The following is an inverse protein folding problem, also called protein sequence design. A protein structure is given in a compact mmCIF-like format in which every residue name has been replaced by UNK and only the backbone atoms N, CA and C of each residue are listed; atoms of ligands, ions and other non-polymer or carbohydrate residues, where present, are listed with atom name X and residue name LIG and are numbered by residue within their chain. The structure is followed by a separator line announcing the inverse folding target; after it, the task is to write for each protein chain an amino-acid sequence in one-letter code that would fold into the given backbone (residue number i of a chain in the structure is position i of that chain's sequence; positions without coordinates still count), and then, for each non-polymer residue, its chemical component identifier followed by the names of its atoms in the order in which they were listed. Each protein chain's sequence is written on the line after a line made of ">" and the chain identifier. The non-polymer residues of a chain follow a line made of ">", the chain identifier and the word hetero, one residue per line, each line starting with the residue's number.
data_IF_962582397598
#
_entry.id   IF_962582397598
#
_cell.length_a   1.000
_cell.length_b   1.000
_cell.length_c   1.000
_cell.angle_alpha   90.00
_cell.angle_beta   90.00
_cell.angle_gamma   90.00
#
_symmetry.space_group_name_H-M   'P 1'
#
loop_
_entity.id
_entity.type
_entity.pdbx_description
1 polymer ?
#
# COMPACT_ATOMS: atom_id res chain seq x y z
N UNK A 1 5.39 -27.88 16.25
CA UNK A 1 4.81 -26.84 15.28
C UNK A 1 5.83 -25.26 15.01
N UNK A 2 6.90 -25.22 14.08
CA UNK A 2 7.22 -24.35 13.84
C UNK A 2 5.90 -23.02 12.97
N UNK A 3 6.10 -21.99 14.37
CA UNK A 3 5.47 -20.62 13.89
C UNK A 3 6.45 -19.96 13.29
N UNK A 4 6.65 -20.07 11.80
CA UNK A 4 6.85 -18.83 10.81
C UNK A 4 6.14 -17.39 11.14
N UNK A 5 6.89 -16.61 11.53
CA UNK A 5 6.12 -15.20 11.37
C UNK A 5 6.27 -14.53 10.18
N UNK A 6 5.08 -14.77 9.89
CA UNK A 6 5.12 -13.83 8.25
C UNK A 6 4.97 -11.95 9.26
N UNK A 7 5.66 -11.74 8.03
CA UNK A 7 5.74 -10.22 8.07
C UNK A 7 4.99 -9.71 6.96
N UNK A 8 3.86 -8.41 7.43
CA UNK A 8 3.63 -7.27 6.34
C UNK A 8 4.36 -5.96 6.40
N UNK A 9 4.12 -5.32 5.35
CA UNK A 9 4.27 -3.73 5.94
C UNK A 9 2.65 -3.80 5.88
N UNK A 10 2.34 -2.70 7.01
CA UNK A 10 1.11 -2.07 7.40
C UNK A 10 0.89 -0.87 7.00
N UNK A 11 -0.20 -0.77 5.73
CA UNK A 11 -0.54 0.69 5.22
C UNK A 11 -1.82 1.02 6.45
N UNK A 12 -1.58 1.70 7.04
CA UNK A 12 -2.64 2.14 7.48
C UNK A 12 -3.42 3.13 7.50
N UNK A 13 -3.38 3.93 6.21
CA UNK A 13 -4.40 4.60 5.93
C UNK A 13 -4.61 6.14 6.65
N UNK A 14 -5.74 6.58 6.33
CA UNK A 14 -5.77 7.81 7.28
C UNK A 14 -7.35 7.77 7.98
N UNK A 15 -7.90 7.26 8.10
CA UNK A 15 -9.35 6.80 8.77
C UNK A 15 -8.96 6.15 10.22
N UNK A 16 -8.54 5.42 10.17
CA UNK A 16 -8.09 4.10 11.34
C UNK A 16 -7.03 4.85 12.46
N UNK A 17 -6.38 5.25 11.66
CA UNK A 17 -5.25 5.50 13.06
C UNK A 17 -6.02 7.01 13.69
N UNK A 18 -5.93 8.25 12.71
CA UNK A 18 -7.02 9.02 13.50
C UNK A 18 -8.41 9.41 13.99
N UNK A 19 -9.76 8.33 13.47
CA UNK A 19 -10.77 8.34 13.84
C UNK A 19 -11.28 7.10 14.76
N UNK A 20 -10.16 5.97 14.67
CA UNK A 20 -10.27 4.81 15.14
C UNK A 20 -9.16 4.39 15.48
N UNK A 21 -8.53 4.44 16.42
CA UNK A 21 -7.21 4.06 16.87
C UNK A 21 -6.91 2.76 17.50
N UNK A 22 -8.45 2.70 18.36
CA UNK A 22 -8.29 0.94 18.26
C UNK A 22 -8.09 0.01 17.45
N UNK A 23 -8.55 0.40 16.37
CA UNK A 23 -8.70 -0.75 15.05
C UNK A 23 -6.92 -1.20 14.83
N UNK A 24 -6.43 0.43 14.98
CA UNK A 24 -4.85 -0.18 14.81
C UNK A 24 -4.30 -1.25 15.92
N UNK A 25 -4.42 -0.90 17.05
CA UNK A 25 -4.07 -1.51 17.64
C UNK A 25 -4.57 -2.67 17.96
N UNK A 26 -5.93 -3.22 17.60
CA UNK A 26 -6.09 -4.35 17.69
C UNK A 26 -5.88 -5.11 16.89
N UNK A 27 -5.61 -4.64 15.41
CA UNK A 27 -4.99 -5.29 14.03
C UNK A 27 -3.61 -5.63 14.57
N UNK A 28 -2.83 -5.02 15.00
CA UNK A 28 -1.28 -5.52 15.18
C UNK A 28 -1.32 -6.52 16.38
N UNK A 29 -2.32 -6.83 17.80
CA UNK A 29 -2.49 -7.68 18.48
C UNK A 29 -2.89 -8.77 18.30
N UNK A 30 -3.91 -8.82 17.44
CA UNK A 30 -4.27 -10.01 16.86
C UNK A 30 -3.51 -10.75 16.13
N UNK A 31 -2.98 -10.16 15.61
CA UNK A 31 -1.70 -10.29 14.16
C UNK A 31 -0.95 -11.11 14.96
N UNK A 32 0.16 -10.45 16.02
CA UNK A 32 0.81 -11.24 16.52
C UNK A 32 0.44 -12.39 16.94
N UNK A 33 -0.68 -12.66 17.60
CA UNK A 33 -1.24 -13.85 18.26
C UNK A 33 -1.62 -14.72 17.16
N UNK A 34 -1.52 -14.42 16.09
CA UNK A 34 -1.98 -15.80 14.62
C UNK A 34 -0.44 -15.76 14.24
N UNK A 35 0.81 -15.08 14.45
CA UNK A 35 1.77 -15.32 14.42
C UNK A 35 2.33 -14.12 12.62
N UNK A 36 1.65 -13.03 13.09
CA UNK A 36 1.73 -12.11 11.78
C UNK A 36 2.41 -10.83 12.17
N UNK A 37 2.88 -10.51 11.98
CA UNK A 37 3.80 -9.30 12.70
C UNK A 37 3.85 -8.38 11.44
N UNK A 38 2.90 -7.18 11.39
CA UNK A 38 2.79 -5.65 10.81
C UNK A 38 3.58 -5.29 11.40
N UNK A 39 4.72 -4.65 10.14
CA UNK A 39 5.45 -3.19 10.43
C UNK A 39 4.67 -2.13 9.72
N UNK A 40 5.37 -1.20 10.36
CA UNK A 40 4.70 0.25 9.80
C UNK A 40 5.48 0.67 8.82
N UNK A 41 4.75 0.76 7.65
CA UNK A 41 5.06 1.43 6.22
C UNK A 41 5.43 2.95 6.45
N UNK A 42 6.56 3.12 6.75
CA UNK A 42 7.41 4.51 6.99
C UNK A 42 7.13 5.04 5.73
N UNK A 43 6.89 6.56 6.07
CA UNK A 43 6.42 7.37 4.88
C UNK A 43 5.51 7.37 3.50
N UNK A 44 4.92 6.33 3.84
CA UNK A 44 3.45 6.09 3.44
C UNK A 44 2.17 7.66 3.81
N UNK A 45 2.01 7.51 2.28
CA UNK A 45 0.57 8.62 2.05
C UNK A 45 -0.16 7.95 1.81
N UNK A 46 -1.59 9.57 1.75
CA UNK A 46 -2.84 8.59 1.51
C UNK A 46 -2.73 7.65 0.56
N UNK A 47 -4.21 6.74 0.55
CA UNK A 47 -4.47 5.71 -0.54
C UNK A 47 -5.14 6.33 -1.81
N UNK A 48 -4.66 7.66 -1.86
CA UNK A 48 -5.98 8.51 -2.04
C UNK A 48 -7.41 7.88 -3.02
N UNK A 49 -8.23 8.35 -2.19
CA UNK A 49 -9.59 7.63 -2.08
C UNK A 49 -10.28 7.86 -3.83
N UNK A 50 -10.26 6.05 -4.05
CA UNK A 50 -11.13 6.16 -5.64
C UNK A 50 -12.00 7.20 -6.02
N UNK A 51 -13.13 7.04 -5.02
CA UNK A 51 -14.23 8.40 -5.47
C UNK A 51 -13.96 9.55 -5.41
N UNK A 52 -12.67 10.18 -4.88
CA UNK A 52 -11.86 11.54 -4.93
C UNK A 52 -11.41 11.77 -6.16
N UNK A 53 -10.42 11.22 -5.96
CA UNK A 53 -9.27 11.20 -7.36
C UNK A 53 -9.15 10.85 -8.21
N UNK A 54 -9.76 9.78 -8.32
CA UNK A 54 -10.01 8.52 -9.66
C UNK A 54 -10.70 9.76 -10.47
N UNK A 55 -11.59 10.40 -10.02
CA UNK A 55 -12.65 11.43 -11.24
C UNK A 55 -11.87 12.87 -11.24
N UNK A 56 -10.88 13.28 -10.34
CA UNK A 56 -10.41 14.22 -11.20
C UNK A 56 -9.05 14.22 -11.59
N UNK A 57 -8.14 13.27 -11.40
CA UNK A 57 -6.67 13.12 -12.01
C UNK A 57 -6.52 11.46 -12.03
N UNK A 58 -6.53 10.68 -12.93
CA UNK A 58 -6.09 9.22 -12.86
C UNK A 58 -4.07 9.24 -12.53
N UNK A 59 -3.88 9.91 -13.52
CA UNK A 59 -2.61 9.67 -13.11
C UNK A 59 -1.85 10.38 -11.64
N UNK A 60 -2.06 11.12 -10.89
CA UNK A 60 -2.11 11.51 -9.91
C UNK A 60 -2.47 10.38 -8.76
N UNK A 61 -3.62 9.90 -9.11
CA UNK A 61 -4.25 8.35 -8.11
C UNK A 61 -3.29 7.34 -8.46
N UNK A 62 -2.68 7.21 -9.32
CA UNK A 62 -2.07 6.09 -10.04
C UNK A 62 -0.45 6.29 -9.25
N UNK A 63 -0.12 7.46 -9.52
CA UNK A 63 1.04 7.98 -8.95
C UNK A 63 1.43 7.65 -7.47
N UNK A 64 0.58 8.20 -6.79
CA UNK A 64 0.47 7.89 -4.75
C UNK A 64 0.06 7.08 -4.96
N UNK A 65 -0.87 5.98 -5.11
CA UNK A 65 -1.13 4.38 -4.91
C UNK A 65 0.63 3.66 -5.17
N UNK A 66 0.95 4.48 -6.07
CA UNK A 66 2.54 3.34 -6.79
C UNK A 66 3.29 3.68 -5.44
N UNK A 67 3.41 4.84 -5.44
CA UNK A 67 4.51 5.23 -4.37
C UNK A 67 4.55 4.13 -3.51
N UNK A 68 3.39 4.49 -2.53
CA UNK A 68 2.92 3.46 -1.24
C UNK A 68 3.13 1.97 -1.51
N UNK A 69 2.99 1.44 -2.73
CA UNK A 69 3.77 -0.17 -3.08
C UNK A 69 4.72 -0.08 -3.18
N UNK A 70 5.75 0.61 -3.76
CA UNK A 70 7.18 1.25 -4.08
C UNK A 70 8.06 0.64 -2.67
N UNK A 71 7.67 1.51 -1.63
CA UNK A 71 7.94 1.59 -0.37
C UNK A 71 7.77 0.30 0.44
N UNK A 72 6.85 -0.50 0.01
CA UNK A 72 6.69 -2.06 0.49
C UNK A 72 7.61 -2.28 -0.19
N UNK A 73 7.74 -2.59 -1.71
CA UNK A 73 8.75 -3.28 -2.40
C UNK A 73 10.36 -3.20 -1.92
N UNK A 74 10.57 -1.71 -1.46
CA UNK A 74 11.84 -1.30 -1.08
C UNK A 74 12.27 -2.22 0.57
N UNK A 75 10.84 -2.67 1.25
CA UNK A 75 10.90 -3.67 2.88
C UNK A 75 10.61 -5.21 2.50
N UNK A 76 10.98 -5.31 1.13
CA UNK A 76 10.56 -6.62 0.65
C UNK A 76 9.64 -7.66 1.18
N UNK A 77 8.14 -6.50 1.43
CA UNK A 77 7.47 -7.32 2.08
C UNK A 77 5.87 -6.65 1.47
N UNK A 78 5.19 -7.48 1.29
CA UNK A 78 3.70 -7.85 0.98
C UNK A 78 2.86 -6.39 2.24
N UNK A 79 1.27 -6.47 1.17
CA UNK A 79 0.92 -4.87 2.14
C UNK A 79 -0.26 -5.92 3.02
N UNK A 80 -0.28 -5.17 4.11
CA UNK A 80 -1.51 -5.75 4.79
C UNK A 80 -2.47 -4.37 5.29
N UNK A 81 -3.74 -4.44 4.89
CA UNK A 81 -4.46 -3.21 5.22
C UNK A 81 -5.69 -3.35 5.64
N UNK A 82 -6.23 -2.80 6.73
CA UNK A 82 -7.88 -2.37 7.39
C UNK A 82 -8.64 -1.69 6.85
N UNK A 83 -8.59 -0.91 6.24
CA UNK A 83 -9.43 -0.04 5.13
C UNK A 83 -9.58 -1.16 4.11
N UNK A 84 -11.22 -1.03 3.87
CA UNK A 84 -11.30 -1.34 2.03
C UNK A 84 -11.35 -0.70 1.30
N UNK A 85 -11.43 1.19 0.96
CA UNK A 85 -11.34 1.77 0.04
C UNK A 85 -9.72 1.74 0.38
N UNK A 86 -8.74 1.76 1.10
CA UNK A 86 -7.20 1.65 1.14
C UNK A 86 -7.38 0.37 0.06
N UNK A 87 -7.76 -0.64 0.47
CA UNK A 87 -7.53 -2.34 -0.63
C UNK A 87 -7.53 -1.76 -2.01
N UNK A 88 -8.77 -1.31 -1.88
CA UNK A 88 -9.41 -1.48 -3.34
C UNK A 88 -8.59 -0.30 -4.46
N UNK A 89 -7.40 0.79 -3.49
CA UNK A 89 -6.82 1.91 -4.60
C UNK A 89 -5.21 1.25 -4.58
N UNK A 90 -5.12 1.03 -3.56
CA UNK A 90 -4.05 -0.58 -3.64
C UNK A 90 -3.68 -1.06 -4.77
N UNK A 91 -4.70 -2.45 -4.79
CA UNK A 91 -5.02 -3.44 -5.29
C UNK A 91 -5.44 -3.14 -6.87
N UNK A 92 -6.16 -2.60 -6.94
CA UNK A 92 -6.45 -1.81 -8.36
C UNK A 92 -5.03 -1.08 -8.94
N UNK A 93 -4.75 -0.49 -8.51
CA UNK A 93 -3.35 0.55 -9.29
C UNK A 93 -2.11 -0.79 -9.40
N UNK A 94 -1.88 -1.40 -8.61
CA UNK A 94 -0.78 -2.36 -8.38
C UNK A 94 -1.31 -3.95 -9.66
N UNK A 95 -2.73 -4.08 -10.05
CA UNK A 95 -2.62 -4.85 -10.75
C UNK A 95 -2.92 -4.40 -11.93
N UNK A 96 -3.52 -3.13 -12.19
CA UNK A 96 -3.21 -2.44 -13.65
C UNK A 96 -2.04 -2.13 -14.26
N UNK A 97 -0.82 -1.83 -13.04
CA UNK A 97 0.46 -1.63 -13.29
C UNK A 97 1.23 -2.85 -13.80
N UNK A 98 0.80 -4.15 -12.93
CA UNK A 98 1.44 -4.83 -13.22
C UNK A 98 1.23 -5.58 -15.09
N UNK A 99 -0.28 -5.47 -15.52
CA UNK A 99 -0.39 -6.25 -16.42
C UNK A 99 -0.54 -4.74 -17.62
N UNK A 100 -0.06 -3.54 -17.58
CA UNK A 100 -0.45 -2.21 -18.65
C UNK A 100 0.98 -1.79 -18.97
N UNK A 101 2.47 -2.45 -19.56
CA UNK A 101 3.55 -2.09 -19.32
C UNK A 101 3.70 0.13 -19.83
N UNK A 102 2.76 0.41 -20.79
CA UNK A 102 3.03 1.47 -20.52
C UNK A 102 1.81 2.54 -19.71
N UNK A 103 1.21 2.10 -19.33
CA UNK A 103 0.92 2.85 -17.80
C UNK A 103 2.08 2.79 -16.94
N UNK A 104 2.54 1.40 -16.33
CA UNK A 104 3.75 1.38 -15.50
C UNK A 104 4.97 2.71 -16.05
N UNK A 105 5.40 2.26 -17.57
CA UNK A 105 6.34 3.10 -17.82
C UNK A 105 6.12 4.88 -17.44
N UNK A 106 4.95 5.49 -17.57
CA UNK A 106 4.65 6.33 -17.53
C UNK A 106 4.57 7.12 -16.11
N UNK A 107 3.85 5.91 -15.16
CA UNK A 107 3.96 6.42 -13.61
C UNK A 107 5.64 6.16 -12.94
N UNK A 108 6.14 5.46 -13.61
CA UNK A 108 7.71 5.45 -13.19
C UNK A 108 8.26 6.38 -13.68
N UNK A 109 7.86 7.17 -14.64
CA UNK A 109 8.56 8.45 -14.92
C UNK A 109 8.47 9.61 -14.37
N UNK A 110 7.19 9.12 -13.87
CA UNK A 110 6.95 10.51 -12.51
C UNK A 110 7.46 9.93 -11.82
N UNK A 111 7.54 9.05 -10.60
CA UNK A 111 8.06 8.59 -9.70
C UNK A 111 10.17 8.14 -9.69
N UNK A 112 10.84 8.83 -10.96
CA UNK A 112 11.89 9.14 -11.18
C UNK A 112 12.49 10.16 -9.94
N UNK A 113 11.50 11.39 -9.95
CA UNK A 113 11.35 12.55 -9.27
C UNK A 113 11.71 12.53 -7.92
N UNK A 114 11.04 11.45 -7.79
CA UNK A 114 11.33 10.96 -5.89
C UNK A 114 12.59 9.70 -5.80
N UNK A 115 13.11 9.16 -6.72
CA UNK A 115 14.26 8.10 -6.60
C UNK A 115 13.41 7.31 -6.25
N UNK A 116 12.39 6.36 -7.23
CA UNK A 116 11.22 5.28 -6.93
C UNK A 116 11.04 4.77 -7.93
N UNK A 117 11.14 3.80 -8.23
CA UNK A 117 10.27 2.61 -9.80
C UNK A 117 9.92 2.12 -8.99
N UNK A 118 8.63 1.59 -9.98
CA UNK A 118 7.67 0.41 -9.55
C UNK A 118 8.29 -0.91 -10.25
N UNK A 119 8.00 -1.79 -9.50
CA UNK A 119 8.84 -3.41 -10.56
C UNK A 119 7.91 -4.44 -9.65
N UNK A 120 6.42 -3.79 -8.78
CA UNK A 120 5.82 -5.14 -9.56
C UNK A 120 5.98 -6.72 -8.31
N UNK A 121 6.71 -6.21 -7.81
CA UNK A 121 6.89 -7.26 -6.71
C UNK A 121 6.49 -7.40 -5.22
N UNK A 122 5.56 -6.78 -4.71
CA UNK A 122 4.87 -6.69 -3.78
C UNK A 122 3.32 -7.47 -4.41
N UNK A 123 2.59 -7.64 -3.41
CA UNK A 123 0.86 -8.44 -3.28
C UNK A 123 0.13 -7.41 -2.53
#
# INVERSE_FOLDING_TARGET
>A
MSHETHKYAFFLGCIAPNRYPGIEAAAIRTGKKLGIELVPLKGASCCPAPGAFGSIDLNVWYAMAARNLVLAEQMNMDIALVCNGCYKSIWEVNHKLKHNDELRDSVNEGLKEVDMEFKGTCN
#
